data_IF_205139375249
#
_entry.id   IF_205139375249
#
_cell.length_a   1.000
_cell.length_b   1.000
_cell.length_c   1.000
_cell.angle_alpha   90.00
_cell.angle_beta   90.00
_cell.angle_gamma   90.00
#
_symmetry.space_group_name_H-M   'P 1'
#
loop_
_entity.id
_entity.type
_entity.pdbx_description
1 polymer ?
#
# COMPACT_ATOMS: atom_id res chain seq x y z
N UNK A 1 33.01 -15.42 -28.03
CA UNK A 1 31.84 -15.88 -27.19
C UNK A 1 31.52 -15.12 -26.03
N UNK A 2 32.31 -14.68 -25.51
CA UNK A 2 32.33 -13.71 -24.27
C UNK A 2 31.66 -12.27 -23.93
N UNK A 3 31.63 -11.77 -25.46
CA UNK A 3 31.07 -10.23 -25.33
C UNK A 3 30.01 -10.41 -25.68
N UNK A 4 29.12 -11.63 -26.03
CA UNK A 4 27.89 -11.88 -26.56
C UNK A 4 26.87 -11.92 -25.02
N UNK A 5 27.68 -12.88 -24.35
CA UNK A 5 27.13 -13.12 -23.35
C UNK A 5 27.14 -11.59 -22.20
N UNK A 6 28.07 -11.42 -22.28
CA UNK A 6 27.95 -10.09 -21.30
C UNK A 6 27.23 -9.06 -21.78
N UNK A 7 26.58 -9.13 -23.32
CA UNK A 7 25.62 -8.24 -23.43
C UNK A 7 24.27 -8.35 -23.31
N UNK A 8 24.15 -9.46 -23.61
CA UNK A 8 22.72 -10.19 -23.13
C UNK A 8 22.36 -10.25 -21.77
N UNK A 9 23.46 -10.73 -20.96
CA UNK A 9 23.54 -10.50 -19.03
C UNK A 9 22.81 -8.63 -19.27
N UNK A 10 23.50 -7.74 -19.40
CA UNK A 10 23.15 -6.42 -19.49
C UNK A 10 21.80 -5.88 -19.86
N UNK A 11 21.14 -6.84 -20.92
CA UNK A 11 20.17 -6.48 -21.40
C UNK A 11 18.92 -6.78 -20.56
N UNK A 12 19.27 -8.06 -19.73
CA UNK A 12 18.69 -8.19 -18.94
C UNK A 12 18.03 -7.77 -17.53
N UNK A 13 19.55 -7.45 -17.23
CA UNK A 13 19.76 -6.21 -15.76
C UNK A 13 18.87 -4.94 -15.83
N UNK A 14 18.90 -4.17 -17.38
CA UNK A 14 19.09 -3.47 -17.89
C UNK A 14 16.88 -3.28 -17.83
N UNK A 15 16.23 -4.46 -18.56
CA UNK A 15 14.69 -4.95 -18.56
C UNK A 15 14.16 -4.99 -17.02
N UNK A 16 15.09 -5.29 -15.95
CA UNK A 16 14.54 -6.37 -14.79
C UNK A 16 14.83 -4.94 -14.18
N UNK A 17 15.28 -3.37 -14.05
CA UNK A 17 15.24 -2.34 -13.86
C UNK A 17 14.39 -1.24 -14.62
N UNK A 18 13.98 -2.18 -15.43
CA UNK A 18 12.77 -0.94 -16.28
C UNK A 18 11.13 -1.75 -15.62
N UNK A 19 10.48 -0.73 -15.19
CA UNK A 19 9.33 -0.79 -14.37
C UNK A 19 9.71 -0.94 -12.58
N UNK A 20 10.78 -1.49 -12.26
CA UNK A 20 10.97 -1.12 -10.70
C UNK A 20 10.65 -0.06 -9.89
N UNK A 21 10.28 1.12 -10.49
CA UNK A 21 9.78 2.28 -9.68
C UNK A 21 8.68 1.98 -9.73
N UNK A 22 7.84 1.78 -11.22
CA UNK A 22 6.19 1.76 -11.69
C UNK A 22 5.70 0.40 -10.12
N UNK A 23 6.70 -0.63 -9.92
CA UNK A 23 6.29 -1.54 -9.02
C UNK A 23 6.37 -1.50 -8.03
N UNK A 24 7.19 -0.32 -6.96
CA UNK A 24 7.16 0.57 -5.96
C UNK A 24 5.65 1.71 -5.43
N UNK A 25 5.78 2.02 -6.87
CA UNK A 25 4.12 2.94 -6.59
C UNK A 25 3.15 1.87 -6.51
N UNK A 26 2.81 0.87 -6.79
CA UNK A 26 1.79 0.08 -7.36
C UNK A 26 1.73 -0.67 -5.67
N UNK A 27 2.73 -1.21 -5.08
CA UNK A 27 2.89 -1.59 -4.08
C UNK A 27 2.82 -0.85 -2.99
N UNK A 28 3.19 0.30 -2.78
CA UNK A 28 3.16 1.01 -1.92
C UNK A 28 1.54 2.04 -1.91
N UNK A 29 0.87 1.81 -2.97
CA UNK A 29 -0.47 2.12 -3.24
C UNK A 29 -1.46 1.15 -2.37
N UNK A 30 -1.35 0.09 -2.84
CA UNK A 30 -1.87 -1.38 -2.20
C UNK A 30 -2.01 -1.12 -0.86
N UNK A 31 -0.86 -0.96 -0.12
CA UNK A 31 -0.41 -1.16 0.89
C UNK A 31 -1.19 0.02 1.77
N UNK A 32 -0.91 0.97 1.49
CA UNK A 32 -1.90 2.45 2.12
C UNK A 32 -3.82 2.03 1.74
N UNK A 33 -3.80 1.39 0.88
CA UNK A 33 -5.71 1.09 0.14
C UNK A 33 -5.63 -0.16 1.81
N UNK A 34 -5.23 -1.16 1.32
CA UNK A 34 -5.14 -2.01 2.91
C UNK A 34 -5.25 -1.77 4.16
N UNK A 35 -4.04 -0.96 4.71
CA UNK A 35 -4.59 -0.36 5.86
C UNK A 35 -5.86 0.94 5.81
N UNK A 36 -5.71 1.14 4.87
CA UNK A 36 -7.07 1.72 5.19
C UNK A 36 -8.37 1.34 5.24
N UNK A 37 -8.51 -0.04 4.76
CA UNK A 37 -9.24 -0.88 4.53
C UNK A 37 -9.35 -1.21 6.31
N UNK A 38 -8.40 -1.71 7.05
CA UNK A 38 -8.37 -2.26 8.06
C UNK A 38 -8.69 -0.78 9.19
N UNK A 39 -8.17 0.11 9.27
CA UNK A 39 -9.15 1.68 9.57
C UNK A 39 -10.63 1.77 9.34
N UNK A 40 -11.34 1.63 8.69
CA UNK A 40 -13.11 1.49 8.04
C UNK A 40 -12.94 0.87 8.74
N UNK A 41 -12.78 -0.93 8.80
CA UNK A 41 -13.47 -1.64 9.64
C UNK A 41 -13.00 -1.35 11.14
N UNK A 42 -12.14 -1.03 11.68
CA UNK A 42 -12.07 -0.11 13.47
C UNK A 42 -12.74 0.55 13.12
N UNK A 43 -13.37 1.82 12.65
CA UNK A 43 -14.34 2.90 12.65
C UNK A 43 -15.69 2.38 12.56
N UNK A 44 -15.75 1.42 11.84
CA UNK A 44 -16.95 1.08 11.69
C UNK A 44 -17.47 -0.09 12.66
N UNK A 45 -16.45 -0.52 13.83
CA UNK A 45 -16.77 -0.95 14.65
C UNK A 45 -17.91 -0.85 16.02
N UNK A 46 -18.82 -1.71 16.68
CA UNK A 46 -19.76 -1.52 17.42
C UNK A 46 -18.86 -0.78 18.31
N UNK A 47 -17.79 -0.98 18.88
CA UNK A 47 -17.11 -0.31 19.73
C UNK A 47 -16.69 1.03 19.62
N UNK A 48 -15.85 1.28 18.75
CA UNK A 48 -15.67 2.71 18.47
C UNK A 48 -16.69 3.81 18.28
N UNK A 49 -17.73 2.94 17.40
CA UNK A 49 -19.28 3.89 16.73
C UNK A 49 -19.96 3.53 18.73
N UNK A 50 -19.94 3.15 19.09
CA UNK A 50 -20.42 3.50 20.46
C UNK A 50 -20.02 4.33 21.85
N UNK A 51 -18.41 4.43 21.59
CA UNK A 51 -17.41 5.16 22.00
C UNK A 51 -18.02 6.83 21.59
N UNK A 52 -17.75 6.94 20.38
CA UNK A 52 -17.77 8.26 19.37
C UNK A 52 -19.41 8.79 20.09
N UNK A 53 -20.34 7.84 19.55
CA UNK A 53 -21.97 8.30 19.93
C UNK A 53 -21.99 8.91 21.87
N UNK A 54 -21.26 8.25 22.63
CA UNK A 54 -21.11 8.49 23.81
C UNK A 54 -20.33 10.03 24.14
N UNK A 55 -19.17 10.37 23.14
CA UNK A 55 -18.56 11.50 23.64
C UNK A 55 -19.32 12.59 22.72
N UNK A 56 -20.52 12.26 21.88
CA UNK A 56 -21.28 13.36 20.40
C UNK A 56 -22.41 13.11 21.50
N UNK A 57 -23.18 12.36 22.61
CA UNK A 57 -24.13 12.59 23.30
C UNK A 57 -24.28 13.05 24.45
N UNK A 58 -22.98 13.31 25.23
CA UNK A 58 -22.26 14.19 26.03
C UNK A 58 -22.11 15.73 25.79
N UNK A 59 -21.62 15.51 24.27
CA UNK A 59 -21.40 17.26 23.92
C UNK A 59 -23.07 17.87 23.78
N UNK A 60 -24.43 17.43 22.96
CA UNK A 60 -25.19 17.56 22.72
C UNK A 60 -26.04 17.63 24.22
N UNK A 61 -25.90 17.58 25.12
CA UNK A 61 -26.34 17.82 26.51
C UNK A 61 -26.19 18.89 27.39
#
# INVERSE_FOLDING_TARGET
>A
MHTIVTRFRRLRAEAADAGMSTAEYAVGTLAAVAFAGILLKVVTSPAVQQALGGIIGRALK
#
